data_IF_513204021403
#
_entry.id   IF_513204021403
#
_cell.length_a   1.000
_cell.length_b   1.000
_cell.length_c   1.000
_cell.angle_alpha   90.00
_cell.angle_beta   90.00
_cell.angle_gamma   90.00
#
_symmetry.space_group_name_H-M   'P 1'
#
loop_
_entity.id
_entity.type
_entity.pdbx_description
1 polymer ?
#
# COMPACT_ATOMS: atom_id res chain seq x y z
N UNK A 1 -25.35 -18.43 -1.18
CA UNK A 1 -24.06 -17.53 -0.12
C UNK A 1 -24.33 -15.95 -0.65
N UNK A 2 -25.30 -14.82 -0.04
CA UNK A 2 -25.77 -13.99 -0.06
C UNK A 2 -24.54 -12.58 -0.55
N UNK A 3 -24.97 -12.00 -2.00
CA UNK A 3 -23.57 -10.89 -2.29
C UNK A 3 -22.76 -10.20 -1.58
N UNK A 4 -23.45 -9.61 -0.04
CA UNK A 4 -22.99 -8.67 0.67
C UNK A 4 -21.98 -9.85 1.26
N UNK A 5 -22.29 -11.02 1.76
CA UNK A 5 -21.04 -11.40 2.45
C UNK A 5 -19.59 -11.66 2.33
N UNK A 6 -19.78 -12.15 0.35
CA UNK A 6 -18.76 -12.00 -0.29
C UNK A 6 -18.05 -10.86 -1.07
N UNK A 7 -18.29 -9.83 -0.69
CA UNK A 7 -17.83 -8.61 -1.12
C UNK A 7 -17.39 -7.93 0.18
N UNK A 8 -18.24 -8.01 1.75
CA UNK A 8 -17.47 -7.73 2.72
C UNK A 8 -16.21 -8.85 3.59
N UNK A 9 -15.92 -10.32 2.72
CA UNK A 9 -14.74 -10.70 3.05
C UNK A 9 -14.02 -10.24 1.88
N UNK A 10 -14.48 -9.73 0.30
CA UNK A 10 -13.19 -9.35 -0.23
C UNK A 10 -12.36 -8.25 0.19
N UNK A 11 -12.98 -6.89 0.71
CA UNK A 11 -13.00 -5.94 1.11
C UNK A 11 -12.03 -6.03 2.64
N UNK A 12 -12.39 -6.93 3.43
CA UNK A 12 -11.36 -7.21 4.44
C UNK A 12 -9.84 -7.59 3.94
N UNK A 13 -9.98 -8.55 3.22
CA UNK A 13 -8.70 -9.33 1.97
C UNK A 13 -8.21 -8.09 1.36
N UNK A 14 -8.40 -7.39 0.68
CA UNK A 14 -8.04 -5.95 0.29
C UNK A 14 -7.55 -5.59 1.10
N UNK A 15 -8.33 -4.41 2.33
CA UNK A 15 -7.48 -3.72 3.28
C UNK A 15 -6.62 -4.36 3.96
N UNK A 16 -6.30 -5.42 4.68
CA UNK A 16 -4.94 -6.56 5.20
C UNK A 16 -4.01 -6.22 4.08
N UNK A 17 -4.50 -6.83 2.76
CA UNK A 17 -3.14 -6.74 1.55
C UNK A 17 -2.56 -5.32 1.51
N UNK A 18 -3.58 -4.10 1.62
CA UNK A 18 -2.41 -3.08 1.07
C UNK A 18 -1.64 -2.11 2.61
N UNK A 19 -2.66 -2.37 3.63
CA UNK A 19 -1.76 -2.93 4.86
C UNK A 19 -0.31 -3.14 5.02
N UNK A 20 -0.22 -4.29 4.53
CA UNK A 20 0.95 -5.11 4.37
C UNK A 20 1.84 -4.61 3.43
N UNK A 21 1.53 -4.41 2.24
CA UNK A 21 2.07 -4.17 0.68
C UNK A 21 2.96 -2.60 1.39
N UNK A 22 2.61 -1.82 2.10
CA UNK A 22 3.44 -0.54 2.60
C UNK A 22 4.55 -0.78 3.41
N UNK A 23 4.71 -2.20 4.50
CA UNK A 23 5.61 -2.49 5.12
C UNK A 23 6.47 -2.21 4.19
N UNK A 24 6.64 -3.19 2.82
CA UNK A 24 8.24 -2.99 2.36
C UNK A 24 8.51 -1.87 1.60
N UNK A 25 7.90 -0.74 1.74
CA UNK A 25 8.44 0.86 1.79
C UNK A 25 9.58 1.01 2.73
N UNK A 26 10.96 1.49 2.11
CA UNK A 26 11.91 0.93 2.33
C UNK A 26 12.19 2.45 3.27
N UNK A 27 13.04 3.04 4.27
CA UNK A 27 12.73 4.22 4.96
C UNK A 27 14.14 5.13 4.18
N UNK A 28 13.78 6.54 3.80
CA UNK A 28 14.93 6.89 2.96
C UNK A 28 16.44 7.20 3.68
N UNK A 29 17.72 7.24 2.89
CA UNK A 29 19.13 7.57 3.53
C UNK A 29 18.91 8.49 3.94
N UNK A 30 18.06 9.92 4.18
CA UNK A 30 18.57 11.29 4.33
C UNK A 30 17.15 11.53 5.23
N UNK A 31 17.13 13.05 5.81
CA UNK A 31 16.55 13.75 6.73
C UNK A 31 15.54 14.84 5.92
N UNK A 32 15.88 15.16 4.57
CA UNK A 32 15.57 15.80 3.59
C UNK A 32 14.59 15.53 2.56
N UNK A 33 13.71 16.39 2.03
CA UNK A 33 12.90 15.91 1.28
C UNK A 33 13.17 16.02 -0.04
N UNK A 34 14.14 16.24 -0.52
CA UNK A 34 14.79 15.03 -2.00
C UNK A 34 14.93 14.01 -1.97
N UNK A 35 15.31 13.35 -0.61
CA UNK A 35 15.90 12.05 -0.59
C UNK A 35 14.28 11.23 -0.37
N UNK A 36 12.89 11.71 -0.64
CA UNK A 36 11.85 11.18 -1.03
C UNK A 36 11.52 10.78 -2.46
N UNK A 37 12.01 11.36 -3.77
CA UNK A 37 12.33 11.70 -5.11
C UNK A 37 12.36 10.47 -5.18
N UNK A 38 13.49 9.80 -5.43
CA UNK A 38 13.88 8.30 -5.33
C UNK A 38 12.86 7.00 -5.11
N UNK A 39 11.91 7.51 -4.32
CA UNK A 39 10.99 6.44 -3.63
C UNK A 39 9.60 6.83 -4.18
N UNK A 40 9.48 7.97 -4.68
CA UNK A 40 8.04 8.60 -5.68
C UNK A 40 7.54 7.38 -6.76
N UNK A 41 8.34 6.86 -7.77
CA UNK A 41 8.06 5.69 -8.35
C UNK A 41 7.32 4.60 -7.81
N UNK A 42 8.00 4.10 -6.55
CA UNK A 42 7.73 2.91 -5.61
C UNK A 42 6.38 3.19 -5.28
N UNK A 43 6.40 4.68 -4.72
CA UNK A 43 4.53 5.05 -3.66
C UNK A 43 3.64 4.84 -4.85
N UNK A 44 3.66 5.01 -6.37
CA UNK A 44 2.82 5.11 -7.35
C UNK A 44 2.81 3.70 -7.60
N UNK A 45 3.44 2.71 -7.61
CA UNK A 45 3.01 1.42 -7.53
C UNK A 45 2.21 0.49 -6.63
N UNK A 46 2.16 1.47 -5.44
CA UNK A 46 1.47 1.03 -4.14
C UNK A 46 -0.43 1.50 -4.65
N UNK A 47 -0.52 2.73 -5.61
CA UNK A 47 -1.70 3.78 -5.69
C UNK A 47 -2.32 3.10 -6.94
N UNK A 48 -1.50 2.35 -8.14
CA UNK A 48 -2.13 2.01 -8.88
C UNK A 48 -2.88 0.71 -8.64
#
# INVERSE_FOLDING_TARGET
MGKGRLEAFSDGVFAVLITIMVLELKVPHGADAEALAPLLPVFLTYVL
#
